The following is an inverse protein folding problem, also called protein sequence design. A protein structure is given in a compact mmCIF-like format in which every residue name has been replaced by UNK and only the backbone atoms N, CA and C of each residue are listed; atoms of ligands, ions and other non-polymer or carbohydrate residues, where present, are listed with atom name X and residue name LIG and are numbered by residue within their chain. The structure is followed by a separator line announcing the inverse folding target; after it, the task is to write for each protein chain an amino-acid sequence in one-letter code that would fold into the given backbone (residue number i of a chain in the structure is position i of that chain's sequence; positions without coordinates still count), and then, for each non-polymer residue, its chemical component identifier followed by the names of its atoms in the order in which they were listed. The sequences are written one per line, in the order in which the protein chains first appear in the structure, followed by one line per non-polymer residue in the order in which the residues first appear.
data_IF_507478074259
#
_entry.id   IF_507478074259
#
_cell.length_a   1.000
_cell.length_b   1.000
_cell.length_c   1.000
_cell.angle_alpha   90.00
_cell.angle_beta   90.00
_cell.angle_gamma   90.00
#
_symmetry.space_group_name_H-M   'P 1'
#
loop_
_entity.id
_entity.type
_entity.pdbx_description
1 polymer ?
#
# COMPACT_ATOMS: atom_id res chain seq x y z
N UNK A 1 20.67 1.71 20.71
CA UNK A 1 19.58 2.17 20.72
C UNK A 1 18.95 1.44 19.20
N UNK A 2 19.28 2.00 18.11
CA UNK A 2 18.84 1.48 16.52
C UNK A 2 18.95 0.32 16.52
N UNK A 3 20.33 -0.04 16.52
CA UNK A 3 21.29 -1.58 16.23
C UNK A 3 20.11 -2.32 17.14
N UNK A 4 20.19 -2.27 18.01
CA UNK A 4 18.82 -3.87 19.11
C UNK A 4 17.49 -3.42 18.78
N UNK A 5 17.00 -2.39 18.45
CA UNK A 5 15.36 -2.44 17.94
C UNK A 5 15.88 -3.20 16.60
N UNK A 6 16.06 -3.30 15.11
CA UNK A 6 16.38 -3.52 14.58
C UNK A 6 16.42 -5.38 14.16
N UNK A 7 17.45 -5.76 15.15
CA UNK A 7 17.90 -6.97 15.59
C UNK A 7 16.37 -7.86 15.85
N UNK A 8 15.83 -7.09 16.65
CA UNK A 8 14.69 -7.66 17.20
C UNK A 8 13.39 -8.27 16.52
N UNK A 9 12.81 -7.15 15.80
CA UNK A 9 11.80 -6.03 14.96
C UNK A 9 11.80 -6.81 13.65
N UNK A 10 13.05 -6.51 12.89
CA UNK A 10 13.49 -6.36 11.71
C UNK A 10 12.17 -5.85 10.86
N UNK A 11 11.41 -4.70 11.35
CA UNK A 11 10.67 -3.84 10.21
C UNK A 11 10.90 -3.71 9.05
N UNK A 12 10.16 -4.06 8.15
CA UNK A 12 10.41 -3.14 6.66
C UNK A 12 9.08 -2.56 6.19
N UNK A 13 9.52 -1.38 5.41
CA UNK A 13 7.83 -1.25 4.86
C UNK A 13 8.25 -1.03 3.80
N UNK A 14 7.39 -2.34 2.58
CA UNK A 14 6.62 -2.59 1.67
C UNK A 14 5.61 -1.32 1.12
N UNK A 15 5.69 -0.14 0.69
CA UNK A 15 4.91 0.49 -0.24
C UNK A 15 4.40 0.47 -1.50
N UNK A 16 3.06 1.41 -1.78
CA UNK A 16 2.48 1.38 -3.04
C UNK A 16 2.84 2.77 -3.65
N UNK A 17 3.21 3.02 -5.26
CA UNK A 17 2.75 4.22 -5.95
C UNK A 17 1.74 4.16 -7.10
N UNK A 18 1.40 5.18 -7.85
CA UNK A 18 1.10 4.72 -9.19
C UNK A 18 -0.38 4.32 -8.64
N UNK A 19 -1.20 4.43 -7.62
CA UNK A 19 -2.14 4.42 -7.37
C UNK A 19 -3.46 5.16 -7.86
N UNK A 20 -2.81 6.58 -8.21
CA UNK A 20 -4.53 7.07 -9.24
C UNK A 20 -4.17 6.84 -10.59
N UNK A 21 -2.78 6.55 -11.50
CA UNK A 21 -2.51 6.00 -12.25
C UNK A 21 -3.01 4.86 -13.04
N UNK A 22 -3.14 3.92 -11.53
CA UNK A 22 -3.63 2.72 -12.09
C UNK A 22 -5.14 2.53 -12.28
N UNK A 23 -6.12 3.14 -11.24
CA UNK A 23 -7.63 3.76 -11.67
C UNK A 23 -7.78 4.17 -12.71
N UNK A 24 -6.79 4.98 -13.26
CA UNK A 24 -6.78 5.84 -14.55
C UNK A 24 -7.31 4.86 -15.53
N UNK A 25 -5.70 4.41 -15.65
CA UNK A 25 -5.79 3.26 -16.66
C UNK A 25 -6.80 1.68 -16.28
N UNK A 26 -7.47 1.44 -15.44
CA UNK A 26 -8.85 0.73 -15.32
C UNK A 26 -10.29 1.86 -15.79
N UNK A 27 -10.21 2.63 -16.05
CA UNK A 27 -11.35 3.74 -16.08
C UNK A 27 -12.02 4.01 -15.11
N UNK A 28 -11.53 3.45 -13.88
CA UNK A 28 -12.12 3.46 -12.39
C UNK A 28 -11.90 5.25 -11.84
N UNK A 29 -12.93 6.13 -11.53
CA UNK A 29 -13.11 6.77 -11.43
C UNK A 29 -12.95 7.15 -9.59
N UNK A 30 -12.43 8.05 -9.07
CA UNK A 30 -12.01 8.26 -7.55
C UNK A 30 -13.35 8.40 -6.71
N UNK A 31 -13.85 9.01 -7.66
CA UNK A 31 -15.54 9.24 -6.51
C UNK A 31 -16.94 7.80 -6.72
N UNK A 32 -16.07 6.77 -6.78
CA UNK A 32 -16.80 5.50 -7.02
C UNK A 32 -16.70 4.77 -5.71
N UNK A 33 -17.91 3.70 -5.92
CA UNK A 33 -17.64 2.25 -4.92
C UNK A 33 -17.31 1.75 -5.61
N UNK A 34 -16.77 1.76 -7.23
CA UNK A 34 -15.88 0.16 -8.13
C UNK A 34 -14.60 0.11 -7.34
N UNK A 35 -13.90 1.94 -7.33
CA UNK A 35 -12.79 2.71 -6.48
C UNK A 35 -12.38 1.77 -5.35
N UNK A 36 -13.49 1.78 -4.42
CA UNK A 36 -13.35 1.07 -3.04
C UNK A 36 -13.24 0.01 -3.14
N UNK A 37 -14.32 -0.80 -4.00
CA UNK A 37 -13.88 -2.34 -4.17
C UNK A 37 -12.74 -2.96 -4.78
N UNK A 38 -12.54 -2.19 -5.98
CA UNK A 38 -10.88 -2.62 -6.62
C UNK A 38 -10.14 -2.57 -5.24
N UNK A 39 -9.93 -1.02 -4.52
CA UNK A 39 -8.61 -0.99 -3.52
C UNK A 39 -8.89 -2.14 -2.73
N UNK A 40 -9.96 -2.32 -2.27
CA UNK A 40 -9.62 -3.03 -0.65
C UNK A 40 -9.33 -4.60 -1.92
N UNK A 41 -9.74 -4.80 -2.71
CA UNK A 41 -9.62 -6.04 -3.31
C UNK A 41 -7.74 -6.22 -3.96
N UNK A 42 -7.07 -4.86 -4.41
CA UNK A 42 -5.76 -5.26 -4.67
C UNK A 42 -4.91 -5.14 -3.32
N UNK A 43 -5.49 -4.08 -1.88
CA UNK A 43 -4.34 -4.02 -1.00
C UNK A 43 -4.37 -5.47 0.07
N UNK A 44 -5.72 -6.22 -0.38
CA UNK A 44 -5.64 -7.21 0.21
C UNK A 44 -4.58 -8.05 -0.56
N UNK A 45 -4.55 -8.50 -1.65
CA UNK A 45 -3.83 -9.20 -2.65
C UNK A 45 -2.50 -8.60 -2.33
N UNK A 46 -2.10 -7.46 -2.02
CA UNK A 46 -0.84 -7.57 -1.42
C UNK A 46 -0.32 -7.76 -0.07
N UNK A 47 -1.60 -7.57 0.58
CA UNK A 47 -0.77 -7.97 2.35
C UNK A 47 -0.90 -9.70 2.32
N UNK A 48 -1.73 -10.46 1.54
CA UNK A 48 -1.84 -11.57 1.58
C UNK A 48 -0.62 -12.22 0.86
N UNK A 49 0.40 -11.81 -0.13
CA UNK A 49 1.49 -12.17 -0.89
C UNK A 49 2.51 -11.88 -0.26
N UNK A 50 2.62 -10.71 0.87
CA UNK A 50 3.44 -10.38 1.39
C UNK A 50 3.55 -10.82 2.87
N UNK A 51 2.68 -11.10 3.27
CA UNK A 51 2.61 -12.31 4.82
C UNK A 51 3.04 -13.49 4.64
N UNK A 52 2.93 -14.23 3.04
CA UNK A 52 3.22 -15.46 2.94
C UNK A 52 4.33 -15.42 2.66
N UNK A 53 5.25 -14.56 1.83
CA UNK A 53 6.48 -14.18 1.65
C UNK A 53 7.34 -14.02 2.40
N UNK A 54 7.37 -13.05 3.71
CA UNK A 54 7.56 -12.91 4.53
C UNK A 54 7.61 -14.62 5.63
N UNK A 55 6.56 -15.50 5.55
CA UNK A 55 6.44 -16.83 6.14
C UNK A 55 7.58 -17.55 5.62
N UNK A 56 7.70 -17.69 4.25
CA UNK A 56 8.97 -18.23 3.58
C UNK A 56 9.64 -18.12 4.09
N UNK A 57 10.23 -16.58 4.16
CA UNK A 57 11.43 -16.39 4.85
C UNK A 57 11.74 -16.60 6.12
N UNK A 58 11.04 -16.62 6.95
CA UNK A 58 11.03 -17.37 8.20
C UNK A 58 11.23 -18.51 8.44
N UNK A 59 11.06 -19.59 7.56
CA UNK A 59 11.24 -20.76 7.58
C UNK A 59 12.48 -21.21 7.00
N UNK A 60 13.40 -20.47 5.51
CA UNK A 60 14.38 -20.07 5.40
C UNK A 60 15.69 -19.68 6.11
N UNK A 61 14.84 -18.50 6.87
CA UNK A 61 16.21 -17.71 7.43
C UNK A 61 15.99 -17.62 9.23
N UNK A 62 14.62 -17.72 9.51
CA UNK A 62 14.31 -18.01 10.96
C UNK A 62 13.23 -16.61 11.03
N UNK A 63 12.82 -16.72 12.17
CA UNK A 63 11.66 -16.29 12.40
C UNK A 63 12.67 -14.77 13.41
N UNK A 64 11.30 -13.43 13.32
CA UNK A 64 11.93 -12.56 14.28
C UNK A 64 12.03 -12.44 16.09
N UNK A 65 13.22 -12.03 16.70
CA UNK A 65 13.22 -12.46 17.82
C UNK A 65 12.04 -12.54 18.63
N UNK A 66 10.73 -11.34 18.77
CA UNK A 66 9.64 -11.58 19.75
C UNK A 66 8.39 -11.99 18.71
N UNK A 67 8.74 -13.58 17.63
CA UNK A 67 7.29 -14.11 17.26
C UNK A 67 6.46 -14.69 18.29
N UNK A 68 7.09 -14.86 19.33
CA UNK A 68 6.07 -15.60 20.26
C UNK A 68 5.57 -14.54 21.03
N UNK A 69 3.88 -14.84 21.16
CA UNK A 69 3.26 -14.22 22.02
C UNK A 69 2.40 -13.12 21.36
N UNK A 70 2.99 -12.73 19.45
CA UNK A 70 2.69 -11.79 18.90
C UNK A 70 1.46 -11.99 18.35
N UNK A 71 0.18 -10.91 18.00
CA UNK A 71 -0.86 -11.08 16.60
C UNK A 71 -0.36 -12.12 15.81
N UNK A 72 1.01 -12.20 15.17
CA UNK A 72 0.83 -13.19 13.82
C UNK A 72 0.36 -14.91 14.86
N UNK A 73 1.52 -14.49 15.40
CA UNK A 73 1.70 -16.42 16.20
C UNK A 73 -0.28 -16.48 16.78
N UNK A 74 -0.62 -16.31 17.87
CA UNK A 74 -1.83 -16.17 18.16
C UNK A 74 -2.90 -15.73 16.90
N UNK A 75 -3.01 -15.50 15.99
CA UNK A 75 -4.41 -15.34 14.88
C UNK A 75 -5.13 -13.93 15.04
N UNK A 76 -4.78 -13.13 16.07
CA UNK A 76 -5.16 -11.50 16.23
C UNK A 76 -5.07 -10.86 15.37
N UNK A 77 -3.92 -10.68 14.22
CA UNK A 77 -3.52 -9.99 13.18
C UNK A 77 -4.82 -10.29 12.07
N UNK A 78 -5.36 -11.67 12.08
CA UNK A 78 -5.94 -11.89 11.03
C UNK A 78 -7.61 -11.86 11.66
N UNK A 79 -7.73 -12.40 12.71
CA UNK A 79 -8.94 -11.66 12.94
C UNK A 79 -9.57 -9.99 12.96
N UNK A 80 -8.56 -9.49 13.88
CA UNK A 80 -9.00 -7.79 14.02
C UNK A 80 -9.25 -7.20 12.39
N UNK A 81 -8.85 -7.99 11.20
CA UNK A 81 -9.01 -7.88 9.91
C UNK A 81 -9.79 -8.47 9.19
N UNK A 82 -10.50 -9.67 9.70
CA UNK A 82 -11.77 -10.03 9.77
C UNK A 82 -11.29 -11.39 8.47
N UNK A 83 -10.15 -11.54 8.43
CA UNK A 83 -9.58 -12.84 7.55
C UNK A 83 -9.99 -13.92 7.32
N UNK A 84 -11.18 -14.16 7.11
CA UNK A 84 -12.20 -15.32 7.13
C UNK A 84 -12.30 -16.32 6.14
N UNK A 85 -11.74 -15.83 5.22
CA UNK A 85 -11.74 -16.76 4.02
C UNK A 85 -10.79 -17.82 4.00
N UNK A 86 -10.71 -19.44 3.12
CA UNK A 86 -9.96 -20.59 3.31
C UNK A 86 -8.62 -20.25 3.29
N UNK A 87 -8.40 -19.88 2.26
CA UNK A 87 -7.02 -19.31 2.06
C UNK A 87 -5.94 -18.49 2.99
N UNK A 88 -6.72 -17.56 3.87
CA UNK A 88 -6.31 -16.75 5.06
C UNK A 88 -6.25 -17.84 6.35
N UNK A 89 -7.19 -18.57 6.30
CA UNK A 89 -7.12 -19.41 7.34
C UNK A 89 -6.55 -20.34 7.27
N UNK A 90 -5.50 -20.53 6.28
CA UNK A 90 -4.64 -21.59 5.80
C UNK A 90 -3.17 -20.99 5.91
N UNK A 91 -3.36 -19.61 5.46
CA UNK A 91 -1.98 -19.15 6.14
C UNK A 91 -1.64 -18.66 7.10
N UNK A 92 -2.77 -18.53 8.33
CA UNK A 92 -3.02 -18.07 9.82
C UNK A 92 -2.05 -19.35 10.16
N UNK A 93 -2.37 -20.10 10.52
CA UNK A 93 -1.97 -21.67 10.60
C UNK A 93 -0.39 -21.79 10.29
N UNK A 94 -0.46 -21.70 8.66
CA UNK A 94 0.94 -21.92 8.51
C UNK A 94 1.63 -20.60 9.00
N UNK A 95 1.49 -19.46 9.47
CA UNK A 95 2.18 -18.33 10.27
C UNK A 95 2.60 -18.81 11.71
N UNK A 96 1.44 -19.23 12.21
CA UNK A 96 1.41 -19.67 13.94
C UNK A 96 2.75 -20.77 13.88
N UNK A 97 2.81 -21.91 13.09
CA UNK A 97 3.46 -22.83 13.32
C UNK A 97 4.77 -22.46 12.25
N UNK A 98 5.30 -21.71 11.18
CA UNK A 98 6.08 -21.38 10.91
C UNK A 98 7.32 -19.82 11.20
N UNK A 99 6.18 -19.12 11.61
CA UNK A 99 6.55 -17.55 11.98
C UNK A 99 6.54 -16.81 11.29
N UNK A 100 7.04 -15.24 11.32
CA UNK A 100 7.38 -14.58 10.56
C UNK A 100 8.51 -14.01 10.29
N UNK A 101 9.01 -13.46 9.49
CA UNK A 101 10.55 -12.81 9.55
C UNK A 101 10.98 -11.61 9.83
N UNK A 102 9.32 -10.79 9.89
CA UNK A 102 9.54 -9.11 9.83
C UNK A 102 8.31 -9.19 10.92
N UNK A 103 8.69 -8.30 11.47
CA UNK A 103 7.45 -8.00 12.87
C UNK A 103 6.37 -7.29 12.19
N UNK A 104 6.82 -6.21 11.27
CA UNK A 104 6.11 -5.31 10.47
C UNK A 104 6.60 -5.31 9.05
N UNK A 105 5.39 -5.43 8.18
CA UNK A 105 5.62 -5.61 6.84
C UNK A 105 5.65 -4.35 5.89
N UNK A 106 4.15 -3.84 5.96
CA UNK A 106 3.66 -2.56 4.93
C UNK A 106 3.84 -1.19 5.38
N UNK A 107 3.93 -0.30 4.74
CA UNK A 107 4.06 1.24 5.59
C UNK A 107 4.26 1.78 3.91
N UNK A 108 2.65 2.51 3.73
CA UNK A 108 2.88 3.15 2.18
C UNK A 108 3.72 4.59 2.70
N UNK A 109 4.68 5.06 1.99
CA UNK A 109 5.51 6.38 2.03
C UNK A 109 5.14 7.25 0.82
N UNK A 110 5.41 8.81 1.05
CA UNK A 110 5.04 9.25 -0.11
C UNK A 110 6.42 9.01 -1.12
N UNK A 111 5.81 9.09 -2.57
CA UNK A 111 6.62 8.73 -4.04
C UNK A 111 7.07 9.82 -4.50
N UNK A 112 8.12 10.90 -3.87
CA UNK A 112 7.61 12.25 -4.56
C UNK A 112 8.96 12.03 -5.86
N UNK A 113 9.98 11.96 -5.84
CA UNK A 113 10.92 11.70 -6.83
C UNK A 113 10.61 10.37 -7.57
N UNK A 114 10.88 9.52 -6.53
CA UNK A 114 10.92 7.91 -7.20
C UNK A 114 9.29 7.72 -8.61
N UNK A 115 8.19 8.32 -7.67
CA UNK A 115 7.28 7.98 -8.79
C UNK A 115 7.43 8.49 -10.62
N UNK A 116 8.04 9.62 -10.79
CA UNK A 116 8.65 10.79 -11.65
C UNK A 116 9.93 9.63 -12.45
N UNK A 117 10.43 8.85 -12.24
CA UNK A 117 11.29 7.86 -12.11
C UNK A 117 10.58 6.32 -12.73
N UNK A 118 9.59 6.01 -12.10
CA UNK A 118 8.86 4.89 -12.79
C UNK A 118 7.93 5.41 -13.32
N UNK A 119 7.61 6.42 -13.79
CA UNK A 119 6.48 6.54 -15.31
C UNK A 119 5.04 6.97 -14.05
N UNK A 120 4.53 6.88 -12.60
CA UNK A 120 3.26 6.98 -11.66
C UNK A 120 2.96 8.32 -10.98
N UNK A 121 1.74 7.89 -10.38
CA UNK A 121 1.31 9.13 -10.04
C UNK A 121 1.96 8.95 -8.64
N UNK A 122 2.56 9.82 -8.17
CA UNK A 122 2.45 9.67 -6.40
C UNK A 122 2.04 8.98 -5.34
N UNK A 123 2.53 7.87 -4.76
CA UNK A 123 1.79 7.25 -3.47
C UNK A 123 0.37 7.13 -3.90
N UNK A 124 -0.39 6.88 -3.06
CA UNK A 124 -1.68 6.31 -2.65
C UNK A 124 -3.14 7.69 -2.94
N UNK A 125 -2.47 8.83 -3.08
CA UNK A 125 -3.09 10.14 -3.63
C UNK A 125 -3.99 10.28 -4.54
N UNK A 126 -4.65 11.29 -4.63
CA UNK A 126 -5.07 11.98 -5.99
C UNK A 126 -3.99 12.62 -6.64
N UNK A 127 -4.22 12.94 -7.96
CA UNK A 127 -3.32 13.74 -8.47
C UNK A 127 -3.55 15.09 -8.15
N UNK A 128 -2.51 16.21 -7.97
CA UNK A 128 -2.70 17.35 -7.67
C UNK A 128 -3.32 18.06 -8.94
N UNK A 129 -2.51 17.79 -9.92
CA UNK A 129 -2.75 18.33 -11.94
C UNK A 129 -2.54 17.55 -12.40
N UNK A 130 -3.22 17.35 -13.91
CA UNK A 130 -3.16 16.34 -15.11
C UNK A 130 -1.86 16.87 -15.47
N UNK A 131 -1.78 18.49 -15.66
CA UNK A 131 -0.49 19.03 -16.30
C UNK A 131 -0.11 19.94 -15.47
N UNK A 132 1.48 20.74 -15.50
CA UNK A 132 1.86 21.45 -15.06
C UNK A 132 3.45 21.85 -15.20
N UNK A 133 4.09 22.90 -15.17
CA UNK A 133 5.68 22.70 -15.15
C UNK A 133 6.09 23.23 -13.74
N UNK A 134 6.91 22.10 -13.89
CA UNK A 134 7.52 22.74 -12.55
C UNK A 134 9.18 23.52 -12.81
N UNK A 135 9.54 24.37 -11.89
CA UNK A 135 10.78 24.76 -11.46
C UNK A 135 11.68 23.99 -11.12
N UNK A 136 13.04 23.67 -11.44
CA UNK A 136 14.04 23.00 -10.99
C UNK A 136 15.15 23.43 -11.47
N UNK A 137 16.28 24.12 -10.79
CA UNK A 137 17.24 24.42 -10.73
C UNK A 137 17.13 25.69 -12.44
N UNK A 138 16.57 26.52 -11.83
CA UNK A 138 15.98 27.36 -13.75
C UNK A 138 15.86 26.65 -14.95
N UNK A 139 15.63 25.52 -14.87
CA UNK A 139 14.68 24.81 -16.34
C UNK A 139 13.02 24.50 -15.67
N UNK A 140 12.44 24.81 -16.26
CA UNK A 140 11.01 24.31 -16.44
C UNK A 140 10.75 22.95 -16.86
N UNK A 141 10.49 22.12 -15.93
CA UNK A 141 10.26 20.22 -16.55
C UNK A 141 8.54 20.43 -16.79
N UNK A 142 7.98 20.17 -18.12
CA UNK A 142 6.96 19.67 -18.06
C UNK A 142 6.45 18.11 -17.42
N UNK A 143 5.13 18.45 -16.04
CA UNK A 143 4.83 17.11 -15.40
C UNK A 143 3.44 17.19 -15.78
N UNK A 144 3.45 15.59 -16.60
CA UNK A 144 1.67 15.37 -16.56
C UNK A 144 1.84 13.82 -16.62
N UNK A 145 0.10 14.05 -15.69
CA UNK A 145 -0.17 12.86 -15.53
C UNK A 145 0.21 11.59 -16.53
N UNK A 146 0.94 10.77 -15.60
CA UNK A 146 1.15 9.02 -16.83
C UNK A 146 -0.02 8.45 -17.23
N UNK A 147 0.32 8.34 -18.55
CA UNK A 147 -0.24 7.95 -20.01
C UNK A 147 -1.54 8.77 -19.69
N UNK A 148 -1.71 9.95 -19.28
CA UNK A 148 -2.44 11.28 -20.15
C UNK A 148 -2.90 10.83 -21.71
N UNK A 149 -4.43 10.80 -21.73
CA UNK A 149 -4.85 10.86 -23.34
C UNK A 149 -6.58 11.21 -22.86
N UNK A 150 -7.00 11.18 -24.19
CA UNK A 150 -8.75 11.72 -23.83
C UNK A 150 -9.36 10.74 -23.05
N UNK A 151 -8.66 9.04 -23.69
CA UNK A 151 -9.72 8.27 -22.53
C UNK A 151 -9.00 8.29 -20.93
N UNK A 152 -7.81 8.27 -21.04
CA UNK A 152 -7.57 8.72 -18.91
C UNK A 152 -7.96 10.21 -18.58
N UNK A 153 -7.88 11.04 -19.75
CA UNK A 153 -8.59 12.59 -19.01
C UNK A 153 -9.28 12.78 -18.27
N UNK A 154 -10.51 12.25 -18.20
CA UNK A 154 -11.56 12.16 -16.86
C UNK A 154 -11.72 11.30 -15.85
N UNK A 155 -10.33 10.85 -15.95
CA UNK A 155 -10.14 9.68 -14.26
C UNK A 155 -9.39 10.53 -13.60
N UNK A 156 -8.42 11.10 -14.29
CA UNK A 156 -7.55 12.38 -13.82
C UNK A 156 -7.88 13.36 -12.90
N UNK A 157 -9.62 13.10 -11.98
CA UNK A 157 -9.51 14.49 -11.23
C UNK A 157 -8.79 14.93 -10.25
N UNK A 158 -8.58 16.05 -10.36
CA UNK A 158 -7.48 16.62 -9.35
C UNK A 158 -7.98 16.92 -7.86
N UNK A 159 -7.13 16.66 -7.15
CA UNK A 159 -7.22 16.45 -5.59
C UNK A 159 -8.37 17.73 -5.03
N UNK A 160 -7.96 18.91 -5.55
CA UNK A 160 -9.04 19.93 -4.69
C UNK A 160 -10.11 19.67 -5.42
N UNK A 161 -10.60 19.08 -6.45
CA UNK A 161 -12.20 18.84 -6.83
C UNK A 161 -12.57 17.69 -6.61
N UNK A 162 -11.89 17.39 -5.72
CA UNK A 162 -12.29 15.74 -5.09
C UNK A 162 -13.30 16.24 -3.36
N UNK A 163 -13.99 15.69 -3.58
CA UNK A 163 -15.13 15.37 -2.66
C UNK A 163 -13.90 14.47 -1.66
N UNK A 164 -13.50 14.64 -0.52
CA UNK A 164 -12.30 14.07 0.22
C UNK A 164 -12.93 13.03 1.15
N UNK A 165 -14.51 12.96 1.49
CA UNK A 165 -15.10 11.84 2.09
C UNK A 165 -14.88 10.37 1.27
N UNK A 166 -14.64 10.30 -0.30
CA UNK A 166 -14.17 9.42 -0.91
C UNK A 166 -12.87 9.06 -0.76
N UNK A 167 -11.73 9.83 -0.56
CA UNK A 167 -10.15 9.31 -0.10
C UNK A 167 -10.49 9.28 1.09
N UNK A 168 -10.69 9.55 1.99
CA UNK A 168 -11.02 8.81 3.19
C UNK A 168 -11.00 7.46 3.70
N UNK A 169 -12.63 7.53 2.75
CA UNK A 169 -13.43 6.24 3.08
C UNK A 169 -12.30 5.34 2.35
N UNK A 170 -11.67 5.39 0.90
CA UNK A 170 -10.87 4.77 0.54
C UNK A 170 -9.23 4.41 1.64
N UNK A 171 -8.61 5.04 2.29
CA UNK A 171 -7.67 5.17 3.13
C UNK A 171 -8.37 4.18 3.71
N UNK A 172 -9.63 4.13 4.36
CA UNK A 172 -9.38 3.47 6.07
C UNK A 172 -10.01 1.52 5.06
N UNK A 173 -10.11 1.23 3.86
CA UNK A 173 -10.41 0.22 3.21
C UNK A 173 -9.04 -0.36 3.61
N UNK A 174 -8.25 0.69 2.92
CA UNK A 174 -6.84 0.20 2.38
C UNK A 174 -6.45 0.39 4.12
N UNK A 175 -5.84 1.20 5.03
CA UNK A 175 -5.40 0.96 6.57
C UNK A 175 -5.87 -0.71 7.22
N UNK A 176 -6.82 -1.35 6.60
CA UNK A 176 -7.16 -2.88 7.39
C UNK A 176 -6.09 -3.72 6.81
N UNK A 177 -5.77 -3.51 5.32
CA UNK A 177 -4.22 -4.46 5.19
C UNK A 177 -3.19 -3.75 5.53
N UNK A 178 -2.81 -2.60 5.83
CA UNK A 178 -1.54 -2.09 6.51
C UNK A 178 -1.32 -2.19 7.51
N UNK A 179 -0.22 -2.73 8.22
CA UNK A 179 0.19 -3.36 9.44
C UNK A 179 0.87 -2.07 10.16
N UNK A 180 1.42 -0.87 9.44
CA UNK A 180 1.98 0.08 10.22
C UNK A 180 0.33 1.33 9.31
N UNK A 181 1.77 2.13 8.24
CA UNK A 181 0.49 3.29 8.50
C UNK A 181 0.64 3.54 6.83
N UNK A 182 -0.16 4.84 6.48
CA UNK A 182 -0.02 5.09 5.02
C UNK A 182 0.18 6.32 5.52
N UNK A 183 0.71 7.40 4.18
CA UNK A 183 0.98 8.89 4.26
C UNK A 183 0.07 9.64 3.80
N UNK A 184 -0.92 9.64 3.89
CA UNK A 184 -2.67 10.40 3.53
C UNK A 184 -2.59 11.78 3.45
N UNK A 185 -2.58 12.65 2.17
CA UNK A 185 -2.86 14.09 2.27
C UNK A 185 -3.94 14.71 1.85
#
# INVERSE_FOLDING_TARGET
MRAASNQKYRSIGLGVSGYHHMLAKRGIRWESEEHLAFTDAVFEHINYAAVKADAALAREKGRYALFEGSDWQTGAYFEKRDYTSEKWRALAKTVAVQGMRNAYLLAVAPTSSTSILSGTSAGIDPIMKKFFLEEKKGSMLPRVAPELSMDTWWYYKAAHLIDQSWSVRAAGLRQRHIDQAQSMN
#
